data_IF_002541209250
#
_entry.id   IF_002541209250
#
_cell.length_a   1.000
_cell.length_b   1.000
_cell.length_c   1.000
_cell.angle_alpha   90.00
_cell.angle_beta   90.00
_cell.angle_gamma   90.00
#
_symmetry.space_group_name_H-M   'P 1'
#
loop_
_entity.id
_entity.type
_entity.pdbx_description
1 polymer ?
#
# COMPACT_ATOMS: atom_id res chain seq x y z
N UNK A 1 -24.54 -0.03 4.07
CA UNK A 1 -23.25 -0.21 4.36
C UNK A 1 -22.37 1.04 4.29
N UNK A 2 -21.98 1.55 5.19
CA UNK A 2 -21.06 2.35 5.01
C UNK A 2 -19.89 2.13 4.40
N UNK A 3 -19.53 2.86 3.22
CA UNK A 3 -18.59 2.41 2.95
C UNK A 3 -17.43 3.32 3.29
N UNK A 4 -16.30 2.99 3.97
CA UNK A 4 -15.06 3.34 4.39
C UNK A 4 -14.72 4.25 3.40
N UNK A 5 -13.88 5.77 4.03
CA UNK A 5 -13.15 6.57 2.91
C UNK A 5 -12.38 6.36 2.66
N UNK A 6 -11.88 6.40 1.59
CA UNK A 6 -10.55 5.80 1.20
C UNK A 6 -9.23 6.27 1.82
N UNK A 7 -7.86 5.08 2.39
CA UNK A 7 -6.78 5.79 3.18
C UNK A 7 -6.39 7.32 2.95
N UNK A 8 -5.48 7.81 3.24
CA UNK A 8 -4.85 9.10 2.98
C UNK A 8 -3.35 8.29 2.83
N UNK A 9 -2.29 9.49 2.08
CA UNK A 9 -1.20 8.68 1.60
C UNK A 9 -0.41 8.42 3.20
N UNK A 10 -0.65 9.73 4.17
CA UNK A 10 0.01 9.75 5.49
C UNK A 10 -0.52 7.95 6.45
N UNK A 11 -1.75 7.31 6.22
CA UNK A 11 -1.95 6.16 6.56
C UNK A 11 -1.66 4.91 5.67
N UNK A 12 -1.37 4.93 4.84
CA UNK A 12 -0.67 4.13 4.01
C UNK A 12 0.89 3.84 4.17
N UNK A 13 1.92 5.63 4.64
CA UNK A 13 3.16 5.12 4.76
C UNK A 13 3.46 4.60 6.27
N UNK A 14 2.67 5.22 7.14
CA UNK A 14 2.61 4.70 8.57
C UNK A 14 2.24 3.63 8.85
N UNK A 15 1.92 2.41 7.93
CA UNK A 15 1.69 1.11 8.22
C UNK A 15 2.58 0.37 7.13
N UNK A 16 3.40 1.12 5.87
CA UNK A 16 4.73 0.76 5.67
C UNK A 16 5.96 0.43 6.79
N UNK A 17 5.99 2.03 7.46
CA UNK A 17 6.51 2.16 8.30
C UNK A 17 6.53 0.97 9.64
N UNK A 18 5.04 0.40 9.81
CA UNK A 18 5.27 -0.89 10.89
C UNK A 18 5.38 -1.99 10.52
N UNK A 19 5.80 -2.21 9.11
CA UNK A 19 6.11 -3.32 8.31
C UNK A 19 7.39 -3.53 8.92
N UNK A 20 8.23 -1.96 8.04
CA UNK A 20 9.99 -1.97 8.85
C UNK A 20 9.87 -2.25 9.96
N UNK A 21 9.26 -1.72 10.97
CA UNK A 21 9.15 -2.15 12.51
C UNK A 21 8.73 -3.37 13.24
N UNK A 22 8.53 -4.62 12.06
CA UNK A 22 7.57 -5.75 12.22
C UNK A 22 6.74 -5.37 13.54
N UNK A 23 5.55 -4.24 13.68
CA UNK A 23 4.64 -4.15 14.34
C UNK A 23 3.61 -4.36 13.53
N UNK A 24 3.45 -4.89 12.21
CA UNK A 24 2.71 -5.26 11.06
C UNK A 24 3.41 -6.14 10.05
N UNK A 25 3.05 -7.08 9.73
CA UNK A 25 3.58 -8.35 8.93
C UNK A 25 2.84 -7.75 7.73
N UNK A 26 3.76 -8.22 6.27
CA UNK A 26 3.69 -7.92 4.94
C UNK A 26 2.07 -8.46 4.64
N UNK A 27 1.64 -9.72 4.75
CA UNK A 27 0.65 -10.04 4.83
C UNK A 27 -0.47 -9.57 5.30
N UNK A 28 -0.05 -8.94 6.36
CA UNK A 28 -1.79 -8.04 6.89
C UNK A 28 -1.69 -6.91 6.23
N UNK A 29 -0.64 -6.48 5.74
CA UNK A 29 -0.64 -4.74 5.13
C UNK A 29 -1.42 -5.24 3.70
N UNK A 30 -0.62 -7.01 3.14
CA UNK A 30 -1.72 -6.92 1.80
C UNK A 30 -2.59 -7.38 2.23
N UNK A 31 -3.13 -7.76 2.67
CA UNK A 31 -4.79 -7.64 2.90
C UNK A 31 -5.30 -6.43 3.43
N UNK A 32 -4.67 -5.28 4.26
CA UNK A 32 -5.54 -4.37 4.57
C UNK A 32 -5.10 -3.45 3.20
N UNK A 33 -3.97 -3.66 2.25
CA UNK A 33 -3.97 -2.43 0.64
C UNK A 33 -5.19 -3.30 -0.23
N UNK A 34 -5.41 -4.35 0.33
CA UNK A 34 -6.41 -5.28 -1.10
C UNK A 34 -7.45 -4.54 -0.92
N UNK A 35 -8.47 -4.74 0.27
CA UNK A 35 -9.75 -4.12 0.58
C UNK A 35 -10.29 -2.46 -0.19
N UNK A 36 -9.10 -1.70 -0.42
CA UNK A 36 -9.01 -0.42 -1.41
C UNK A 36 -9.35 -0.69 -2.41
N UNK A 37 -7.77 -1.75 -3.29
CA UNK A 37 -7.67 -2.03 -4.39
C UNK A 37 -9.36 -2.38 -4.63
N UNK A 38 -9.80 -3.37 -4.12
CA UNK A 38 -11.15 -3.97 -5.05
C UNK A 38 -12.28 -2.89 -4.14
N UNK A 39 -12.41 -2.12 -4.03
CA UNK A 39 -13.17 -0.96 -3.77
C UNK A 39 -13.43 -0.31 -4.91
N UNK A 40 -13.99 -1.28 -5.88
CA UNK A 40 -14.62 -0.73 -6.92
C UNK A 40 -15.86 0.50 -7.17
N UNK A 41 -16.50 0.09 -6.26
CA UNK A 41 -18.18 1.25 -6.27
C UNK A 41 -17.36 2.56 -6.52
N UNK A 42 -15.88 2.95 -5.82
CA UNK A 42 -16.09 4.60 -5.75
C UNK A 42 -14.85 4.45 -6.92
N UNK A 43 -14.42 4.19 -7.73
CA UNK A 43 -13.64 4.12 -8.57
C UNK A 43 -13.48 5.24 -9.77
N UNK A 44 -15.16 5.49 -10.09
CA UNK A 44 -15.50 6.55 -10.69
C UNK A 44 -16.00 7.86 -10.28
N UNK A 45 -15.70 8.01 -8.71
CA UNK A 45 -15.70 9.24 -7.69
C UNK A 45 -14.38 9.49 -7.46
N UNK A 46 -13.37 8.60 -6.88
CA UNK A 46 -11.95 8.99 -6.69
C UNK A 46 -11.58 10.54 -6.91
N UNK A 47 -11.14 11.07 -6.52
CA UNK A 47 -10.81 12.37 -6.48
C UNK A 47 -9.15 12.03 -7.13
N UNK A 48 -8.59 13.01 -7.90
CA UNK A 48 -6.75 12.79 -8.62
C UNK A 48 -5.80 12.16 -7.61
N UNK A 49 -6.49 12.56 -6.03
CA UNK A 49 -5.43 12.52 -5.17
C UNK A 49 -5.58 10.67 -4.49
N UNK A 50 -7.06 10.38 -4.82
CA UNK A 50 -7.11 9.06 -4.13
C UNK A 50 -7.33 8.10 -5.39
N UNK A 51 -7.07 8.60 -6.77
CA UNK A 51 -6.93 7.56 -7.70
C UNK A 51 -5.31 7.16 -8.08
N UNK A 52 -4.19 8.23 -7.71
CA UNK A 52 -2.84 8.10 -7.54
C UNK A 52 -2.61 7.18 -6.74
N UNK A 53 -2.97 7.27 -5.35
CA UNK A 53 -3.33 6.70 -4.13
C UNK A 53 -3.57 5.09 -4.53
N UNK A 54 -4.59 5.02 -5.29
CA UNK A 54 -5.33 3.94 -5.77
C UNK A 54 -4.22 3.18 -6.73
N UNK A 55 -3.67 3.62 -7.43
CA UNK A 55 -2.14 2.93 -8.51
C UNK A 55 -1.12 2.57 -7.49
N UNK A 56 -0.66 3.38 -6.66
CA UNK A 56 0.52 2.99 -5.39
C UNK A 56 -0.02 1.93 -4.74
N UNK A 57 -1.45 1.65 -4.02
CA UNK A 57 -2.15 0.32 -3.32
C UNK A 57 -1.63 -0.66 -4.34
N UNK A 58 -1.73 -0.75 -5.88
CA UNK A 58 -1.82 -2.12 -6.77
C UNK A 58 -0.65 -2.29 -6.40
N UNK A 59 0.52 -2.05 -6.62
CA UNK A 59 1.67 -1.99 -6.65
C UNK A 59 2.24 -2.52 -5.33
N UNK A 60 1.77 -1.83 -3.84
CA UNK A 60 2.38 -2.38 -2.71
C UNK A 60 1.50 -3.72 -2.94
N UNK A 61 0.91 -4.17 -3.58
CA UNK A 61 0.46 -5.50 -2.84
C UNK A 61 1.14 -6.60 -3.58
N UNK A 62 2.73 -6.13 -3.92
CA UNK A 62 3.76 -7.19 -4.33
C UNK A 62 4.43 -6.99 -2.82
N UNK A 63 3.94 -6.53 -1.80
CA UNK A 63 5.30 -6.13 -0.52
C UNK A 63 5.12 -7.80 0.08
N UNK A 64 3.93 -8.51 -0.03
CA UNK A 64 4.07 -9.71 0.34
C UNK A 64 4.35 -11.49 -0.58
N UNK A 65 4.77 -10.70 -1.71
CA UNK A 65 5.53 -11.65 -2.77
C UNK A 65 6.82 -12.36 -2.04
N UNK A 66 6.41 -13.69 -1.90
CA UNK A 66 7.71 -14.93 -1.10
C UNK A 66 8.54 -15.31 -2.47
N UNK A 67 9.94 -15.26 -2.81
CA UNK A 67 10.55 -16.17 -3.73
C UNK A 67 10.75 -17.30 -3.23
N UNK A 68 11.20 -17.12 -1.11
CA UNK A 68 11.28 -18.68 -0.96
C UNK A 68 10.49 -18.32 0.53
N UNK A 69 10.32 -19.32 1.75
CA UNK A 69 9.49 -18.74 2.84
C UNK A 69 10.38 -17.72 3.41
N UNK A 70 9.76 -16.67 4.18
CA UNK A 70 10.33 -15.54 4.53
C UNK A 70 11.60 -15.18 4.18
N UNK A 71 11.39 -15.25 2.63
CA UNK A 71 12.71 -14.21 1.90
C UNK A 71 11.73 -13.70 0.66
N UNK A 72 11.12 -12.54 0.84
CA UNK A 72 10.19 -11.67 -0.19
C UNK A 72 11.02 -10.94 -1.43
N UNK A 73 10.41 -11.02 -2.27
CA UNK A 73 11.31 -10.76 -3.64
C UNK A 73 11.41 -8.68 -3.30
N UNK A 74 10.79 -8.50 -2.95
CA UNK A 74 10.88 -6.62 -2.60
C UNK A 74 11.85 -6.68 -1.00
N UNK A 75 12.55 -6.41 -1.04
CA UNK A 75 13.41 -6.33 0.31
C UNK A 75 13.22 -5.05 1.67
N UNK A 76 13.66 -4.35 2.41
CA UNK A 76 13.16 -3.32 2.65
C UNK A 76 13.51 -2.45 2.33
N UNK A 77 14.67 -2.41 2.12
CA UNK A 77 14.83 -0.74 1.30
C UNK A 77 13.83 -0.65 0.13
N UNK A 78 13.77 -1.71 -0.64
CA UNK A 78 12.19 -1.31 -1.31
C UNK A 78 11.16 -0.36 -0.79
N UNK A 79 10.65 -1.21 0.46
CA UNK A 79 9.92 -0.57 1.19
C UNK A 79 9.58 0.84 1.51
N UNK A 80 11.41 1.44 1.83
CA UNK A 80 11.83 2.57 2.29
C UNK A 80 11.58 3.07 1.10
N UNK A 81 12.10 2.96 -0.42
CA UNK A 81 12.27 3.40 -1.42
C UNK A 81 10.59 3.91 -1.90
N UNK A 82 9.63 3.04 -1.64
CA UNK A 82 8.25 3.17 -1.87
C UNK A 82 7.66 4.43 -1.20
N UNK A 83 8.00 4.20 0.11
CA UNK A 83 7.75 5.71 1.25
C UNK A 83 8.55 6.82 0.74
N UNK A 84 9.19 6.69 0.47
CA UNK A 84 9.78 8.20 -0.97
C UNK A 84 8.99 8.75 -1.31
N UNK A 85 8.89 7.97 -2.41
CA UNK A 85 8.09 7.98 -3.35
C UNK A 85 6.55 8.48 -3.30
N UNK A 86 6.26 7.57 -1.91
CA UNK A 86 4.66 8.40 -1.95
C UNK A 86 4.90 9.91 -1.00
N UNK A 87 5.98 10.41 -0.30
CA UNK A 87 5.99 11.43 0.24
C UNK A 87 6.29 12.58 -1.02
N UNK A 88 6.95 11.66 -1.94
CA UNK A 88 7.39 12.82 -3.15
C UNK A 88 6.56 13.28 -4.08
N UNK A 89 5.21 12.63 -4.17
CA UNK A 89 4.21 12.13 -5.18
C UNK A 89 4.84 11.43 -6.26
N UNK A 90 6.08 10.52 -6.05
CA UNK A 90 6.67 10.29 -7.47
C UNK A 90 6.12 9.24 -7.78
N UNK A 91 5.55 8.52 -9.30
CA UNK A 91 4.97 7.09 -9.43
C UNK A 91 6.30 6.36 -9.00
N UNK A 92 5.43 4.89 -9.14
CA UNK A 92 6.41 4.21 -8.58
C UNK A 92 7.26 3.19 -9.97
#
# INVERSE_FOLDING_TARGET
MTFEDQPTSEVVITKLQYVLENKFTREEFYFWAYKWVQNFDKRDQLTKEEDKLHDYLIELLAIDLEIKKDVYFHPNDDIKDWIQKINDGESF
#
